data_IF_961430614061
#
_entry.id   IF_961430614061
#
_cell.length_a   1.000
_cell.length_b   1.000
_cell.length_c   1.000
_cell.angle_alpha   90.00
_cell.angle_beta   90.00
_cell.angle_gamma   90.00
#
_symmetry.space_group_name_H-M   'P 1'
#
loop_
_entity.id
_entity.type
_entity.pdbx_description
1 polymer ?
#
# COMPACT_ATOMS: atom_id res chain seq x y z
N UNK A 1 36.26 -13.39 -22.98
CA UNK A 1 34.70 -13.63 -22.61
C UNK A 1 34.24 -14.78 -21.31
N UNK A 2 33.02 -14.22 -20.70
CA UNK A 2 32.55 -14.99 -19.53
C UNK A 2 33.13 -14.50 -18.27
N UNK A 3 32.46 -13.84 -17.82
CA UNK A 3 32.52 -13.54 -16.39
C UNK A 3 30.68 -12.93 -16.25
N UNK A 4 30.03 -13.12 -16.98
CA UNK A 4 28.44 -12.88 -17.17
C UNK A 4 27.64 -13.85 -16.54
N UNK A 5 27.81 -13.88 -15.13
CA UNK A 5 27.40 -14.76 -14.43
C UNK A 5 26.56 -14.79 -13.15
N UNK A 6 25.61 -14.24 -12.89
CA UNK A 6 24.95 -14.74 -11.44
C UNK A 6 25.22 -13.97 -10.25
N UNK A 7 25.16 -12.13 -10.44
CA UNK A 7 24.11 -11.52 -9.77
C UNK A 7 22.94 -11.79 -9.37
N UNK A 8 22.40 -13.22 -9.28
CA UNK A 8 21.57 -13.59 -8.54
C UNK A 8 20.53 -12.59 -7.70
N UNK A 9 19.87 -11.83 -8.28
CA UNK A 9 18.57 -10.95 -7.52
C UNK A 9 18.08 -11.68 -6.42
N UNK A 10 18.93 -11.40 -5.21
CA UNK A 10 18.58 -11.76 -3.95
C UNK A 10 17.05 -10.52 -3.53
N UNK A 11 16.56 -10.83 -4.28
CA UNK A 11 14.98 -10.50 -4.21
C UNK A 11 14.68 -10.59 -2.69
N UNK A 12 15.06 -10.24 -1.63
CA UNK A 12 14.64 -10.74 0.26
C UNK A 12 13.36 -11.38 0.10
N UNK A 13 12.99 -13.02 -0.13
CA UNK A 13 11.53 -13.76 -0.06
C UNK A 13 11.02 -12.69 0.91
N UNK A 14 10.19 -11.88 0.43
CA UNK A 14 9.32 -10.74 1.13
C UNK A 14 8.03 -11.45 1.90
N UNK A 15 8.63 -12.43 2.59
CA UNK A 15 7.76 -13.70 3.61
C UNK A 15 8.26 -13.36 4.91
N UNK A 16 8.59 -12.02 5.70
CA UNK A 16 8.06 -11.64 6.73
C UNK A 16 6.60 -11.00 6.58
N UNK A 17 5.56 -11.00 7.17
CA UNK A 17 4.49 -10.61 6.88
C UNK A 17 4.91 -9.33 7.36
N UNK A 18 4.57 -7.84 6.69
CA UNK A 18 5.00 -6.75 7.02
C UNK A 18 4.08 -5.75 6.88
N UNK A 19 2.78 -6.26 7.44
CA UNK A 19 1.23 -6.26 7.68
C UNK A 19 1.31 -4.80 8.05
N UNK A 20 1.98 -4.43 9.16
CA UNK A 20 2.16 -2.82 9.78
C UNK A 20 2.77 -2.27 9.16
N UNK A 21 3.94 -2.26 8.42
CA UNK A 21 4.37 -1.92 7.75
C UNK A 21 3.91 -1.34 6.36
N UNK A 22 3.63 -2.18 5.62
CA UNK A 22 2.40 -1.83 4.41
C UNK A 22 1.82 -1.05 4.93
N UNK A 23 0.73 -1.17 5.34
CA UNK A 23 -0.43 -0.79 6.60
C UNK A 23 -0.09 1.20 6.43
N UNK A 24 1.45 1.08 7.09
CA UNK A 24 1.85 2.00 7.44
C UNK A 24 2.08 3.14 6.40
N UNK A 25 2.69 2.47 5.68
CA UNK A 25 2.75 3.04 3.89
C UNK A 25 2.00 3.61 3.72
N UNK A 26 0.84 2.63 3.29
CA UNK A 26 -0.60 3.24 3.06
C UNK A 26 -1.22 3.91 3.55
N UNK A 27 -1.07 4.32 4.84
CA UNK A 27 -1.74 5.61 5.91
C UNK A 27 -0.80 6.58 5.33
N UNK A 28 0.79 6.37 5.33
CA UNK A 28 1.27 8.12 5.01
C UNK A 28 1.24 8.68 3.66
N UNK A 29 1.05 7.78 2.62
CA UNK A 29 0.66 7.82 1.51
C UNK A 29 -1.26 9.07 1.49
N UNK A 30 -1.70 8.01 2.17
CA UNK A 30 -3.16 8.85 2.49
C UNK A 30 -3.17 10.41 2.74
N UNK A 31 -2.44 10.02 4.08
CA UNK A 31 -1.66 11.61 5.27
C UNK A 31 -1.35 12.72 3.63
N UNK A 32 -0.47 12.17 2.79
CA UNK A 32 0.17 13.26 1.56
C UNK A 32 -0.52 13.71 0.75
N UNK A 33 -1.83 12.62 0.57
CA UNK A 33 -2.75 13.22 -0.70
C UNK A 33 -3.82 14.07 0.33
N UNK A 34 -4.29 13.59 1.19
CA UNK A 34 -4.89 14.58 1.96
C UNK A 34 -4.22 16.10 2.01
N UNK A 35 -2.98 16.29 2.35
CA UNK A 35 -1.81 17.46 2.91
C UNK A 35 -1.87 17.96 1.26
N UNK A 36 -2.28 17.85 0.08
CA UNK A 36 -2.41 17.90 -1.17
C UNK A 36 -3.79 18.99 -1.30
N UNK A 37 -3.83 19.39 -2.78
CA UNK A 37 -4.82 19.94 -3.33
C UNK A 37 -6.09 19.26 -3.49
N UNK A 38 -6.54 18.61 -2.45
CA UNK A 38 -8.39 18.09 -2.71
C UNK A 38 -8.72 18.34 -3.48
N UNK A 39 -9.74 18.10 -4.01
CA UNK A 39 -10.66 18.30 -5.26
C UNK A 39 -11.59 17.57 -5.91
N UNK A 40 -12.71 17.39 -6.48
CA UNK A 40 -13.83 16.90 -7.24
C UNK A 40 -13.60 15.21 -7.83
N UNK A 41 -12.01 15.48 -8.23
CA UNK A 41 -11.50 13.95 -8.85
C UNK A 41 -10.53 13.56 -7.67
N UNK A 42 -10.22 13.60 -6.98
CA UNK A 42 -9.00 13.58 -6.11
C UNK A 42 -10.25 12.68 -4.72
N UNK A 43 -10.58 13.67 -4.11
CA UNK A 43 -11.63 13.33 -3.00
C UNK A 43 -12.10 11.61 -3.11
N UNK A 44 -13.05 11.50 -3.80
CA UNK A 44 -13.84 9.85 -4.15
C UNK A 44 -12.34 8.82 -3.78
N UNK A 45 -11.14 9.20 -4.63
CA UNK A 45 -10.11 8.62 -4.46
C UNK A 45 -9.21 7.97 -2.85
N UNK A 46 -9.14 9.80 -2.38
CA UNK A 46 -8.75 9.23 -1.17
C UNK A 46 -9.72 8.76 0.25
N UNK A 47 -10.77 9.15 -0.04
CA UNK A 47 -12.13 7.93 0.94
C UNK A 47 -11.96 6.62 0.45
N UNK A 48 -11.80 6.00 -0.66
CA UNK A 48 -11.84 4.59 -1.09
C UNK A 48 -10.35 4.39 -0.58
N UNK A 49 -9.40 5.12 -0.60
CA UNK A 49 -8.16 4.93 0.26
C UNK A 49 -8.27 4.43 1.59
N UNK A 50 -8.63 5.37 2.28
CA UNK A 50 -8.81 5.33 3.65
C UNK A 50 -10.03 4.02 4.17
N UNK A 51 -11.10 3.84 3.70
CA UNK A 51 -11.77 2.78 3.57
C UNK A 51 -10.97 1.64 3.61
N UNK A 52 -10.08 1.24 2.51
CA UNK A 52 -9.10 0.06 2.27
C UNK A 52 -8.33 0.18 3.14
N UNK A 53 -7.61 0.99 3.96
CA UNK A 53 -6.72 1.09 5.53
C UNK A 53 -7.34 1.20 6.31
N UNK A 54 -8.41 1.11 6.33
CA UNK A 54 -9.54 0.69 7.73
C UNK A 54 -9.62 -0.84 7.51
N UNK A 55 -10.16 -1.12 6.59
CA UNK A 55 -10.61 -2.75 6.21
C UNK A 55 -8.85 -3.52 6.31
N UNK A 56 -7.92 -2.52 5.56
CA UNK A 56 -6.30 -3.68 5.98
C UNK A 56 -6.34 -3.98 7.49
N UNK A 57 -6.75 -3.04 8.14
CA UNK A 57 -6.37 -2.75 10.05
C UNK A 57 -7.05 -3.97 10.40
N UNK A 58 -8.57 -3.76 10.43
CA UNK A 58 -9.48 -5.20 10.78
C UNK A 58 -8.97 -6.22 10.10
N UNK A 59 -8.75 -6.07 9.29
CA UNK A 59 -7.95 -7.74 8.64
C UNK A 59 -7.19 -8.39 9.51
N UNK A 60 -5.99 -7.30 9.66
CA UNK A 60 -4.64 -7.57 10.74
C UNK A 60 -4.60 -7.55 11.98
N UNK A 61 -5.99 -7.35 12.20
CA UNK A 61 -6.60 -7.53 14.12
C UNK A 61 -6.73 -8.53 14.35
N UNK A 62 -7.68 -9.56 13.41
CA UNK A 62 -8.52 -10.87 12.92
C UNK A 62 -7.62 -11.72 12.15
N UNK A 63 -6.60 -11.25 11.60
CA UNK A 63 -5.75 -12.85 11.23
C UNK A 63 -4.93 -13.50 11.93
N UNK A 64 -5.47 -14.76 11.34
CA UNK A 64 -4.93 -16.15 12.15
C UNK A 64 -4.04 -17.00 11.07
N UNK A 65 -3.65 -16.65 9.87
CA UNK A 65 -3.23 -17.40 8.79
C UNK A 65 -2.30 -16.64 7.91
N UNK A 66 -1.53 -16.90 7.41
CA UNK A 66 -0.41 -16.43 6.53
C UNK A 66 -1.46 -15.64 5.32
N UNK A 67 -2.57 -16.56 4.99
CA UNK A 67 -3.72 -16.19 3.95
C UNK A 67 -4.05 -14.77 4.17
N UNK A 68 -4.42 -14.53 5.58
CA UNK A 68 -5.15 -13.54 6.23
C UNK A 68 -4.79 -12.47 6.11
N UNK A 69 -3.24 -12.33 6.88
CA UNK A 69 -1.88 -11.59 6.96
C UNK A 69 -1.79 -11.22 5.11
N UNK A 70 -1.70 -11.60 3.90
CA UNK A 70 -2.18 -11.28 2.29
C UNK A 70 -3.04 -10.78 2.01
N UNK A 71 -4.41 -11.02 2.49
CA UNK A 71 -5.54 -9.92 2.87
C UNK A 71 -5.35 -8.73 3.11
N UNK A 72 -4.67 -8.55 4.24
CA UNK A 72 -4.92 -7.00 5.00
C UNK A 72 -3.76 -6.61 4.23
N UNK A 73 -2.33 -7.03 3.59
CA UNK A 73 -0.76 -6.64 2.95
C UNK A 73 -1.89 -6.09 1.27
N UNK A 74 -2.79 -7.08 1.04
CA UNK A 74 -3.23 -6.58 -0.62
C UNK A 74 -4.11 -5.22 0.12
N UNK A 75 -4.77 -5.76 0.73
CA UNK A 75 -5.78 -4.16 0.75
C UNK A 75 -4.81 -2.77 1.27
N UNK A 76 -3.97 -2.77 1.82
CA UNK A 76 -3.03 -1.51 2.35
C UNK A 76 -2.72 -1.71 1.25
N UNK A 77 -2.04 -1.97 -0.14
CA UNK A 77 -1.56 -2.06 -1.40
C UNK A 77 -2.60 -1.38 -2.23
N UNK A 78 -3.86 -1.66 -1.82
CA UNK A 78 -4.80 -1.25 -2.89
C UNK A 78 -4.88 0.67 -2.47
N UNK A 79 -5.34 0.60 -0.89
CA UNK A 79 -5.45 1.68 -0.33
C UNK A 79 -4.07 2.62 -0.94
N UNK A 80 -2.89 2.63 -0.43
CA UNK A 80 -1.75 2.93 -1.21
C UNK A 80 -1.95 3.00 -2.51
N UNK A 81 -2.48 2.78 -3.61
CA UNK A 81 -2.59 2.50 -4.97
C UNK A 81 -3.57 3.73 -5.17
N UNK A 82 -4.82 3.91 -4.46
CA UNK A 82 -5.95 5.05 -4.41
C UNK A 82 -5.04 6.62 -4.01
N UNK A 83 -4.23 6.74 -3.27
CA UNK A 83 -3.91 7.58 -2.68
C UNK A 83 -2.53 7.88 -3.79
N UNK A 84 -1.61 7.34 -4.08
CA UNK A 84 -1.02 7.71 -5.64
C UNK A 84 -1.46 8.14 -6.05
N UNK A 85 -2.59 7.69 -7.00
CA UNK A 85 -3.33 8.30 -7.81
C UNK A 85 -3.94 9.50 -7.39
N UNK A 86 -4.57 9.77 -6.48
CA UNK A 86 -4.99 11.11 -6.12
C UNK A 86 -3.48 12.05 -6.00
N UNK A 87 -2.11 11.74 -5.41
CA UNK A 87 -1.51 12.54 -5.73
C UNK A 87 -1.05 13.12 -6.56
N UNK A 88 -0.90 12.14 -7.40
CA UNK A 88 -0.65 12.49 -9.22
C UNK A 88 -1.56 13.56 -10.19
N UNK A 89 -2.76 13.04 -9.50
CA UNK A 89 -3.83 14.30 -10.02
C UNK A 89 -4.11 15.33 -8.88
N UNK A 90 -3.02 15.76 -7.80
CA UNK A 90 -3.20 16.68 -7.14
C UNK A 90 -2.02 17.41 -8.43
N UNK A 91 -0.93 17.34 -8.59
CA UNK A 91 0.36 17.80 -9.36
C UNK A 91 0.58 17.16 -11.15
N UNK A 92 -0.75 17.32 -11.55
CA UNK A 92 -0.42 16.86 -12.68
C UNK A 92 0.62 17.74 -13.83
#
# INVERSE_FOLDING_TARGET
>A
MLALALLLAVVPSASAFNCPVVIKQAEDMIRKAEAGKVNADTKPLIEEAKKQVAEAKAHHETAKTKRDHGDAVRKAKVAAAYAEEAIVLQNP
#
